data_IF_412422166956
#
_entry.id   IF_412422166956
#
_cell.length_a   1.000
_cell.length_b   1.000
_cell.length_c   1.000
_cell.angle_alpha   90.00
_cell.angle_beta   90.00
_cell.angle_gamma   90.00
#
_symmetry.space_group_name_H-M   'P 1'
#
loop_
_entity.id
_entity.type
_entity.pdbx_description
1 polymer ?
#
# COMPACT_ATOMS: atom_id res chain seq x y z
N UNK A 1 -15.22 17.12 0.28
CA UNK A 1 -15.20 18.19 1.60
C UNK A 1 -14.34 17.26 2.30
N UNK A 2 -13.15 16.75 3.05
CA UNK A 2 -12.06 16.38 3.83
C UNK A 2 -12.55 16.45 5.38
N UNK A 3 -13.18 15.65 6.34
CA UNK A 3 -13.30 16.08 7.62
C UNK A 3 -13.55 14.63 8.62
N UNK A 4 -12.71 13.86 8.33
CA UNK A 4 -12.54 12.77 9.39
C UNK A 4 -11.16 12.50 10.04
N UNK A 5 -9.99 13.04 10.17
CA UNK A 5 -8.67 12.82 10.54
C UNK A 5 -8.21 13.64 11.35
N UNK A 6 -8.80 14.89 11.59
CA UNK A 6 -7.78 15.60 12.75
C UNK A 6 -7.77 15.82 14.16
N UNK A 7 -8.25 14.89 14.92
CA UNK A 7 -8.85 15.15 15.89
C UNK A 7 -8.21 14.06 17.37
N UNK A 8 -6.63 13.35 17.33
CA UNK A 8 -6.56 12.87 17.98
C UNK A 8 -4.91 12.29 17.78
N UNK A 9 -4.64 14.00 18.48
CA UNK A 9 -3.19 14.27 18.95
C UNK A 9 -3.08 15.83 19.57
N UNK A 10 -3.70 16.06 20.39
CA UNK A 10 -4.24 16.93 21.38
C UNK A 10 -3.81 16.76 22.80
N UNK A 11 -2.29 17.31 22.72
CA UNK A 11 -1.37 17.50 23.92
C UNK A 11 -1.23 16.97 25.13
N UNK A 12 0.29 16.61 24.97
CA UNK A 12 1.13 17.04 26.38
C UNK A 12 1.05 16.14 27.24
N UNK A 13 2.77 15.27 27.94
CA UNK A 13 3.23 16.04 28.91
C UNK A 13 4.56 15.74 28.83
N UNK A 14 5.64 16.85 29.50
CA UNK A 14 7.06 16.57 29.31
C UNK A 14 7.59 15.46 30.43
N UNK A 15 9.12 15.53 30.05
CA UNK A 15 10.23 15.40 30.57
C UNK A 15 10.51 13.81 31.15
N UNK A 16 11.97 13.40 30.61
CA UNK A 16 12.34 12.28 30.78
C UNK A 16 13.16 11.59 30.20
N UNK A 17 14.54 11.90 29.81
CA UNK A 17 15.31 10.36 28.66
C UNK A 17 15.12 9.38 28.99
N UNK A 18 14.19 8.21 28.32
CA UNK A 18 14.40 7.22 27.52
C UNK A 18 13.99 7.10 26.50
N UNK A 19 15.39 6.71 26.01
CA UNK A 19 15.13 6.41 24.36
C UNK A 19 13.91 5.40 23.69
N UNK A 20 12.94 6.12 23.98
CA UNK A 20 11.90 5.25 23.18
C UNK A 20 11.91 5.40 21.70
N UNK A 21 12.90 4.69 21.14
CA UNK A 21 13.10 4.29 19.68
C UNK A 21 11.67 4.96 18.83
N UNK A 22 11.69 5.67 18.65
CA UNK A 22 10.50 6.53 17.75
C UNK A 22 10.06 5.26 17.18
N UNK A 23 8.83 3.90 17.65
CA UNK A 23 7.68 4.01 16.13
C UNK A 23 7.41 4.99 15.53
N UNK A 24 8.51 5.36 15.09
CA UNK A 24 8.17 6.26 13.36
C UNK A 24 7.90 5.50 12.20
N UNK A 25 6.98 4.05 12.89
CA UNK A 25 6.45 3.53 11.36
C UNK A 25 6.00 5.24 10.80
N UNK A 26 6.61 5.90 9.75
CA UNK A 26 6.06 6.70 9.24
C UNK A 26 4.76 7.01 8.78
N UNK A 27 3.89 7.47 9.30
CA UNK A 27 2.06 7.69 8.82
C UNK A 27 2.18 7.50 7.56
N UNK A 28 3.06 7.52 6.53
CA UNK A 28 2.72 7.30 5.25
C UNK A 28 3.23 5.58 4.38
N UNK A 29 2.51 4.82 4.53
CA UNK A 29 2.84 3.86 4.39
C UNK A 29 1.07 2.88 4.96
N UNK A 30 -0.21 3.28 4.73
CA UNK A 30 -1.16 3.11 4.10
C UNK A 30 -1.49 3.20 2.89
N UNK A 31 -1.92 2.94 1.79
CA UNK A 31 -2.07 2.61 0.77
C UNK A 31 -3.19 3.61 0.42
N UNK A 32 -2.94 5.11 -0.52
CA UNK A 32 -4.58 5.78 -0.39
C UNK A 32 -4.67 4.92 -1.87
N UNK A 33 -5.75 4.22 -1.65
CA UNK A 33 -6.61 3.73 -3.66
C UNK A 33 -6.14 4.76 -4.27
N UNK A 34 -6.40 4.85 -5.16
CA UNK A 34 -6.05 5.83 -6.45
C UNK A 34 -6.63 5.73 -7.64
N UNK A 35 -7.89 6.74 -8.08
CA UNK A 35 -8.87 6.71 -9.11
C UNK A 35 -8.14 6.58 -10.15
N UNK A 36 -6.77 6.49 -10.07
CA UNK A 36 -5.73 7.02 -11.42
C UNK A 36 -5.45 4.98 -12.00
N UNK A 37 -5.48 3.93 -11.20
CA UNK A 37 -5.73 2.26 -11.48
C UNK A 37 -6.89 1.81 -11.22
N UNK A 38 -7.75 2.68 -11.56
CA UNK A 38 -9.09 1.83 -11.28
C UNK A 38 -9.12 0.78 -12.71
N UNK A 39 -8.81 1.91 -14.12
CA UNK A 39 -9.09 0.33 -15.22
C UNK A 39 -8.49 -0.77 -14.90
N UNK A 40 -7.18 -0.33 -14.46
CA UNK A 40 -6.32 -1.15 -14.32
C UNK A 40 -6.69 -2.24 -13.28
N UNK A 41 -7.41 -1.63 -12.00
CA UNK A 41 -8.10 -3.00 -11.23
C UNK A 41 -8.88 -3.76 -12.06
N UNK A 42 -9.53 -3.28 -13.67
CA UNK A 42 -10.40 -4.10 -13.92
C UNK A 42 -10.15 -4.68 -14.71
N UNK A 43 -8.77 -4.30 -15.22
CA UNK A 43 -8.36 -5.10 -16.33
C UNK A 43 -7.47 -6.66 -15.61
N UNK A 44 -6.76 -6.57 -14.35
CA UNK A 44 -6.29 -7.05 -13.48
C UNK A 44 -7.10 -8.13 -13.03
N UNK A 45 -8.37 -7.69 -12.70
CA UNK A 45 -9.23 -9.04 -12.74
C UNK A 45 -9.93 -10.03 -13.27
N UNK A 46 -10.27 -9.11 -14.53
CA UNK A 46 -10.76 -9.78 -15.97
C UNK A 46 -9.57 -10.95 -16.24
N UNK A 47 -8.27 -10.53 -16.72
CA UNK A 47 -7.02 -11.24 -16.57
C UNK A 47 -6.91 -12.24 -16.02
N UNK A 48 -7.03 -12.05 -14.23
CA UNK A 48 -7.29 -13.23 -13.76
C UNK A 48 -7.87 -14.23 -13.13
N UNK A 49 -9.22 -13.52 -13.46
CA UNK A 49 -10.93 -13.62 -13.41
C UNK A 49 -10.89 -13.90 -11.77
N UNK A 50 -10.60 -12.63 -11.46
CA UNK A 50 -11.13 -12.60 -9.87
C UNK A 50 -12.59 -12.27 -9.52
N UNK A 51 -13.24 -12.42 -9.14
CA UNK A 51 -14.62 -12.64 -8.08
C UNK A 51 -14.18 -12.27 -6.27
N UNK A 52 -15.11 -11.46 -5.49
CA UNK A 52 -14.77 -11.04 -4.28
C UNK A 52 -16.33 -11.10 -3.63
N UNK A 53 -16.05 -11.25 -2.46
CA UNK A 53 -17.65 -11.40 -1.73
C UNK A 53 -17.92 -10.63 -1.42
N UNK A 54 -18.25 -9.24 -2.06
CA UNK A 54 -18.89 -8.00 -2.06
C UNK A 54 -17.90 -7.19 -1.92
N UNK A 55 -18.29 -5.80 -1.12
CA UNK A 55 -17.28 -4.55 -1.66
C UNK A 55 -16.44 -4.64 -0.37
N UNK A 56 -16.67 -4.61 0.87
CA UNK A 56 -15.69 -4.96 1.90
C UNK A 56 -14.20 -5.70 1.32
N UNK A 57 -14.64 -7.00 0.52
CA UNK A 57 -13.30 -7.86 0.46
C UNK A 57 -12.65 -6.92 -0.95
N UNK A 58 -13.35 -6.52 -1.35
CA UNK A 58 -13.10 -5.82 -3.23
C UNK A 58 -12.20 -4.66 -2.36
N UNK A 59 -12.72 -3.85 -1.69
CA UNK A 59 -11.60 -2.65 -0.97
C UNK A 59 -10.23 -3.26 -0.78
N UNK A 60 -10.22 -4.29 0.47
CA UNK A 60 -8.99 -5.06 0.72
C UNK A 60 -8.45 -5.10 0.08
N UNK A 61 -8.44 -6.23 -1.20
CA UNK A 61 -7.83 -6.79 -2.65
C UNK A 61 -7.24 -5.58 -2.99
N UNK A 62 -7.80 -5.17 -3.39
CA UNK A 62 -7.69 -3.79 -4.07
C UNK A 62 -6.64 -2.77 -3.18
N UNK A 63 -6.87 -2.59 -2.52
CA UNK A 63 -5.35 -1.96 -1.01
C UNK A 63 -3.90 -3.06 -1.34
N UNK A 64 -4.23 -3.65 -1.41
CA UNK A 64 -2.94 -5.38 -1.63
C UNK A 64 -2.42 -5.22 -2.81
N UNK A 65 -3.08 -4.96 -3.40
CA UNK A 65 -2.96 -5.26 -5.30
C UNK A 65 -2.18 -3.79 -5.39
N UNK A 66 -2.45 -2.59 -4.79
CA UNK A 66 -1.54 -1.36 -5.23
C UNK A 66 -0.87 -1.45 -4.53
N UNK A 67 -0.43 -2.11 -3.04
CA UNK A 67 0.73 -1.83 -2.86
C UNK A 67 1.57 -2.98 -3.24
N UNK A 68 1.23 -4.18 -3.81
CA UNK A 68 1.97 -5.12 -4.36
C UNK A 68 2.49 -4.25 -5.88
N UNK A 69 1.93 -2.99 -6.64
CA UNK A 69 1.88 -2.71 -7.74
C UNK A 69 3.43 -1.23 -7.27
N UNK A 70 3.53 -0.85 -6.39
CA UNK A 70 4.19 0.04 -5.18
C UNK A 70 5.41 -0.91 -5.61
N UNK A 71 5.27 -1.77 -4.87
CA UNK A 71 6.46 -2.59 -4.53
C UNK A 71 7.09 -2.85 -5.52
N UNK A 72 6.33 -3.85 -6.96
CA UNK A 72 7.11 -3.89 -8.04
C UNK A 72 7.72 -2.94 -8.61
N UNK A 73 7.36 -1.48 -8.61
CA UNK A 73 7.88 -0.22 -8.91
C UNK A 73 8.89 0.34 -8.41
N UNK A 74 9.39 0.11 -6.92
CA UNK A 74 10.33 0.17 -6.28
C UNK A 74 11.30 -0.62 -6.70
N UNK A 75 10.94 -1.78 -6.50
CA UNK A 75 12.34 -3.26 -6.64
C UNK A 75 12.56 -3.15 -7.80
N UNK A 76 11.78 -2.73 -8.84
CA UNK A 76 12.41 -2.67 -10.68
C UNK A 76 13.10 -1.35 -11.24
N UNK A 77 12.74 -0.09 -9.73
CA UNK A 77 14.00 0.99 -10.26
C UNK A 77 15.26 0.82 -9.44
N UNK A 78 15.12 -0.20 -8.40
CA UNK A 78 16.88 -0.86 -7.86
C UNK A 78 17.29 -1.90 -8.50
N UNK A 79 16.49 -2.26 -9.28
CA UNK A 79 17.19 -3.17 -10.79
C UNK A 79 17.99 -2.33 -11.87
N UNK A 80 16.67 -1.41 -12.20
CA UNK A 80 17.98 -0.47 -13.38
C UNK A 80 18.71 0.28 -12.43
N UNK A 81 18.70 0.77 -11.51
CA UNK A 81 20.46 0.78 -10.36
C UNK A 81 21.31 0.16 -10.44
N UNK A 82 20.99 -0.51 -10.43
CA UNK A 82 22.15 -2.59 -10.34
C UNK A 82 22.19 -2.96 -9.09
N UNK A 83 20.76 -2.53 -7.88
CA UNK A 83 21.34 -2.63 -6.30
C UNK A 83 20.48 -3.93 -6.11
N UNK A 84 20.04 -4.47 -7.06
CA UNK A 84 18.90 -5.91 -7.32
C UNK A 84 19.27 -6.64 -8.61
N UNK A 85 19.58 -7.87 -8.77
CA UNK A 85 19.84 -8.92 -10.03
C UNK A 85 18.43 -9.30 -10.98
N UNK A 86 17.47 -9.25 -10.38
CA UNK A 86 16.60 -9.26 -10.80
C UNK A 86 15.08 -8.31 -11.18
N UNK A 87 14.23 -8.57 -11.99
CA UNK A 87 12.77 -8.04 -12.34
C UNK A 87 12.03 -8.39 -11.54
N UNK A 88 10.54 -7.95 -11.25
CA UNK A 88 9.80 -8.37 -10.65
C UNK A 88 8.26 -7.60 -11.53
N UNK A 89 7.42 -8.66 -11.50
CA UNK A 89 5.82 -8.40 -12.44
C UNK A 89 4.65 -8.49 -11.61
N UNK A 90 3.77 -7.81 -12.08
CA UNK A 90 2.40 -8.43 -11.34
C UNK A 90 2.16 -9.85 -11.77
N UNK A 91 1.11 -10.22 -11.24
CA UNK A 91 0.62 -12.06 -11.14
C UNK A 91 -0.61 -11.98 -10.36
N UNK A 92 -1.03 -13.40 -10.43
CA UNK A 92 -2.23 -13.50 -9.98
C UNK A 92 -2.54 -13.15 -8.37
N UNK A 93 -1.25 -13.45 -7.83
CA UNK A 93 -1.19 -12.82 -6.61
C UNK A 93 -1.12 -11.81 -5.95
N UNK A 94 -1.06 -10.88 -6.89
CA UNK A 94 -0.69 -9.69 -6.62
C UNK A 94 -1.89 -8.95 -5.48
N UNK A 95 -2.92 -9.58 -5.09
CA UNK A 95 -4.34 -8.60 -4.20
C UNK A 95 -3.88 -9.59 -2.99
N UNK A 96 -2.75 -10.51 -2.87
CA UNK A 96 -2.63 -11.45 -1.60
C UNK A 96 -2.11 -10.56 -0.85
N UNK A 97 -2.20 -10.92 0.33
CA UNK A 97 -0.88 -10.88 1.69
C UNK A 97 0.03 -11.60 1.36
N UNK A 98 1.55 -10.45 1.42
CA UNK A 98 2.82 -11.12 1.50
C UNK A 98 3.25 -12.07 2.82
#
# INVERSE_FOLDING_TARGET
>A
MIVVQAFIVSSICLAGACAMMSWEISDNVLSHVTAELDLDWIEYKKVHNKTFDGVKEEIVRRLYWEDTLRFIREHNLRYDRGEVTYTVGENQFADMVG
#
